data_IF_363478184141
#
_entry.id   IF_363478184141
#
_cell.length_a   1.000
_cell.length_b   1.000
_cell.length_c   1.000
_cell.angle_alpha   90.00
_cell.angle_beta   90.00
_cell.angle_gamma   90.00
#
_symmetry.space_group_name_H-M   'P 1'
#
loop_
_entity.id
_entity.type
_entity.pdbx_description
1 polymer ?
#
# COMPACT_ATOMS: atom_id res chain seq x y z
N UNK A 1 14.34 -4.93 1.23
CA UNK A 1 14.01 -5.37 -0.34
C UNK A 1 13.19 -5.07 -1.41
N UNK A 2 13.73 -5.32 -2.35
CA UNK A 2 12.48 -4.72 -3.60
C UNK A 2 11.07 -5.63 -3.57
N UNK A 3 9.90 -4.87 -3.86
CA UNK A 3 8.94 -5.67 -4.40
C UNK A 3 8.12 -5.10 -5.37
N UNK A 4 7.53 -5.33 -5.82
CA UNK A 4 6.22 -5.21 -7.01
C UNK A 4 5.39 -4.88 -6.78
N UNK A 5 4.43 -3.56 -6.77
CA UNK A 5 3.10 -3.19 -6.53
C UNK A 5 1.92 -3.48 -7.92
N UNK A 6 1.24 -4.06 -7.59
CA UNK A 6 -0.10 -4.31 -8.78
C UNK A 6 -0.85 -3.01 -9.27
N UNK A 7 -1.03 -2.56 -10.31
CA UNK A 7 -1.44 -1.36 -10.36
C UNK A 7 -3.10 -2.14 -10.98
N UNK A 8 -3.92 -2.87 -9.79
CA UNK A 8 -5.02 -3.59 -9.91
C UNK A 8 -6.37 -3.13 -9.37
N UNK A 9 -7.40 -3.62 -8.91
CA UNK A 9 -8.63 -2.93 -8.50
C UNK A 9 -8.56 -3.06 -6.82
N UNK A 10 -7.32 -4.14 -6.19
CA UNK A 10 -7.11 -3.97 -4.71
C UNK A 10 -6.23 -3.13 -4.70
N UNK A 11 -5.14 -2.00 -5.51
CA UNK A 11 -4.18 -1.27 -4.97
C UNK A 11 -5.40 0.22 -4.74
N UNK A 12 -6.00 0.49 -3.95
CA UNK A 12 -6.69 1.79 -4.06
C UNK A 12 -5.96 2.66 -2.47
N UNK A 13 -6.56 4.08 -2.31
CA UNK A 13 -6.92 5.00 -1.55
C UNK A 13 -8.20 5.43 -1.21
N UNK A 14 -8.88 4.84 -0.28
CA UNK A 14 -10.17 4.74 -0.25
C UNK A 14 -10.64 4.78 1.15
N UNK A 15 -11.90 4.53 1.78
CA UNK A 15 -12.24 4.32 3.27
C UNK A 15 -11.54 4.65 4.18
N UNK A 16 -9.97 5.73 4.30
CA UNK A 16 -9.35 5.80 4.97
C UNK A 16 -8.10 4.97 5.35
N UNK A 17 -8.00 4.12 4.16
CA UNK A 17 -6.71 3.22 4.22
C UNK A 17 -6.33 3.08 2.78
N UNK A 18 -4.74 3.02 2.70
CA UNK A 18 -3.98 2.33 1.54
C UNK A 18 -4.08 1.43 1.36
N UNK A 19 -4.62 0.41 0.74
CA UNK A 19 -4.59 -0.84 0.55
C UNK A 19 -3.76 -1.03 -0.76
N UNK A 20 -2.84 -2.17 -0.78
CA UNK A 20 -1.74 -2.25 -2.05
C UNK A 20 -1.52 -4.23 -2.42
N UNK A 21 -1.95 -4.61 -3.11
CA UNK A 21 -1.41 -5.93 -3.48
C UNK A 21 -0.11 -6.31 -4.29
N UNK A 22 0.92 -6.50 -3.65
CA UNK A 22 2.00 -6.77 -4.06
C UNK A 22 2.81 -7.85 -4.12
N UNK A 23 3.81 -8.10 -4.86
CA UNK A 23 4.61 -8.97 -4.84
C UNK A 23 5.75 -9.42 -4.56
N UNK A 24 6.52 -10.01 -3.72
CA UNK A 24 7.95 -10.03 -3.23
C UNK A 24 8.55 -11.46 -3.51
N UNK A 25 9.84 -11.59 -3.71
CA UNK A 25 10.49 -13.08 -3.71
C UNK A 25 10.41 -13.30 -2.69
N UNK A 26 10.10 -14.64 -1.81
CA UNK A 26 10.00 -15.16 -0.42
C UNK A 26 10.97 -16.34 -0.64
N UNK A 27 11.70 -16.85 0.49
CA UNK A 27 12.31 -17.83 0.91
C UNK A 27 12.09 -19.46 0.03
N UNK A 28 13.18 -20.37 -0.39
CA UNK A 28 12.29 -21.31 -1.01
C UNK A 28 12.43 -22.51 0.39
N UNK A 29 11.83 -23.06 0.54
CA UNK A 29 11.48 -24.22 1.79
C UNK A 29 12.20 -25.65 1.19
N UNK A 30 13.49 -25.53 1.51
CA UNK A 30 13.66 -27.21 1.70
C UNK A 30 15.12 -27.31 2.39
N UNK A 31 16.02 -26.52 3.02
CA UNK A 31 16.34 -26.65 3.89
C UNK A 31 17.00 -24.93 4.79
N UNK A 32 16.33 -23.90 4.60
CA UNK A 32 16.03 -22.65 5.17
C UNK A 32 14.97 -21.94 5.50
N UNK A 33 14.57 -21.64 6.65
CA UNK A 33 13.64 -21.39 7.31
C UNK A 33 12.92 -19.91 6.67
N UNK A 34 11.90 -19.42 5.97
CA UNK A 34 11.23 -18.45 6.01
C UNK A 34 11.12 -17.87 6.33
N UNK A 35 11.34 -16.31 6.59
CA UNK A 35 11.13 -15.32 7.57
C UNK A 35 10.20 -14.43 7.15
N UNK A 36 9.68 -13.73 8.13
CA UNK A 36 8.66 -12.80 8.45
C UNK A 36 8.89 -11.41 7.60
N UNK A 37 8.77 -11.19 6.89
CA UNK A 37 8.98 -9.57 6.16
C UNK A 37 8.51 -8.85 7.30
N UNK A 38 8.56 -7.25 7.28
CA UNK A 38 8.01 -6.58 7.61
C UNK A 38 8.09 -5.21 6.07
N UNK A 39 6.81 -5.11 6.55
CA UNK A 39 6.20 -3.75 5.75
C UNK A 39 5.69 -2.76 6.48
N UNK A 40 6.72 -1.27 6.49
CA UNK A 40 5.89 0.32 7.24
C UNK A 40 5.53 0.67 5.90
N UNK A 41 4.61 1.79 6.00
CA UNK A 41 4.54 2.88 5.77
C UNK A 41 5.09 4.26 6.55
N UNK A 42 5.48 5.35 5.77
CA UNK A 42 6.01 6.13 6.20
C UNK A 42 5.32 7.58 5.65
N UNK A 43 5.02 8.53 6.03
CA UNK A 43 4.62 9.89 6.05
C UNK A 43 5.25 10.75 5.91
N UNK A 44 5.81 11.82 4.58
CA UNK A 44 6.43 13.08 4.83
C UNK A 44 5.85 13.71 5.44
N UNK A 45 5.56 14.91 6.32
CA UNK A 45 4.62 15.76 6.76
C UNK A 45 4.38 16.64 6.29
N UNK A 46 5.54 17.36 5.34
CA UNK A 46 5.13 18.32 4.58
C UNK A 46 5.29 18.30 3.33
N UNK A 47 5.32 17.34 2.47
CA UNK A 47 4.91 17.11 1.31
C UNK A 47 3.71 16.08 1.03
N UNK A 48 3.45 15.56 2.19
CA UNK A 48 2.39 14.08 2.09
C UNK A 48 2.65 12.81 1.41
N UNK A 49 3.68 12.81 0.62
CA UNK A 49 4.17 11.22 0.31
C UNK A 49 4.08 10.19 1.11
N UNK A 50 4.07 9.07 0.73
CA UNK A 50 3.91 7.94 1.37
C UNK A 50 5.33 7.30 0.56
N UNK A 51 5.73 6.96 1.70
CA UNK A 51 7.11 5.86 1.53
C UNK A 51 6.96 4.90 1.86
N UNK A 52 6.44 3.52 1.00
CA UNK A 52 6.74 2.23 1.31
C UNK A 52 7.84 1.39 1.82
N UNK A 53 7.84 1.11 2.49
CA UNK A 53 9.88 0.81 3.29
C UNK A 53 9.30 -1.25 3.73
N UNK A 54 10.00 -2.49 2.44
CA UNK A 54 10.14 -3.49 2.70
C UNK A 54 11.43 -3.87 3.55
N UNK A 55 11.30 -4.31 4.78
CA UNK A 55 12.55 -5.65 5.09
C UNK A 55 12.15 -6.88 4.94
N UNK A 56 12.99 -7.83 4.49
CA UNK A 56 12.84 -8.65 4.34
C UNK A 56 13.24 -9.71 5.38
N UNK A 57 14.03 -9.30 6.69
CA UNK A 57 13.92 -9.73 8.03
C UNK A 57 15.64 -10.84 7.88
N UNK A 58 16.15 -10.41 6.85
CA UNK A 58 17.33 -11.43 6.22
C UNK A 58 16.91 -12.53 6.05
N UNK A 59 15.43 -12.55 5.10
CA UNK A 59 14.81 -14.06 3.81
C UNK A 59 16.29 -13.36 3.13
N UNK A 60 16.01 -15.23 2.20
CA UNK A 60 16.74 -15.60 1.13
C UNK A 60 15.92 -15.39 0.19
N UNK A 61 15.84 -14.70 -1.00
CA UNK A 61 15.24 -14.03 -2.22
C UNK A 61 15.25 -15.28 -3.07
N UNK A 62 15.24 -16.59 -3.14
CA UNK A 62 16.04 -18.09 -3.80
C UNK A 62 14.46 -18.19 -4.41
N UNK A 63 13.45 -18.37 -3.80
CA UNK A 63 12.25 -18.69 -3.87
C UNK A 63 11.73 -18.20 -5.38
N UNK A 64 10.41 -18.08 -4.78
CA UNK A 64 9.26 -17.89 -5.93
C UNK A 64 8.38 -16.35 -5.68
N UNK A 65 8.22 -15.58 -6.22
CA UNK A 65 7.78 -14.70 -5.98
C UNK A 65 5.93 -15.05 -5.38
N UNK A 66 5.83 -14.28 -4.33
CA UNK A 66 4.59 -14.95 -3.75
C UNK A 66 3.77 -13.16 -3.12
N UNK A 67 2.32 -13.31 -3.85
CA UNK A 67 1.54 -12.31 -3.68
C UNK A 67 1.30 -11.96 -2.30
N UNK A 68 0.85 -10.48 -1.81
CA UNK A 68 0.79 -10.10 -0.13
C UNK A 68 -0.30 -9.41 -0.48
N UNK A 69 -1.08 -9.09 0.54
CA UNK A 69 -2.08 -8.17 0.56
C UNK A 69 -1.96 -7.08 1.94
N UNK A 70 -1.41 -6.12 2.19
CA UNK A 70 -1.59 -4.58 3.35
C UNK A 70 -2.73 -3.64 3.27
N UNK A 71 -3.32 -3.11 4.14
CA UNK A 71 -3.83 -2.26 4.61
C UNK A 71 -3.27 -1.21 5.62
N UNK A 72 -2.73 -0.01 5.24
CA UNK A 72 -2.36 0.64 5.98
C UNK A 72 -3.44 2.06 6.22
N UNK A 73 -4.02 2.33 7.40
CA UNK A 73 -4.76 3.25 8.16
C UNK A 73 -4.21 4.73 8.11
N UNK A 74 -4.45 5.30 7.20
CA UNK A 74 -3.75 6.78 6.79
C UNK A 74 -4.76 7.84 7.13
N UNK A 75 -5.91 7.83 7.71
CA UNK A 75 -7.17 9.10 7.96
C UNK A 75 -6.36 9.27 9.14
N UNK A 76 -6.15 9.08 9.50
CA UNK A 76 -5.70 9.55 10.93
C UNK A 76 -4.15 10.67 11.30
N UNK A 77 -3.70 10.42 9.77
CA UNK A 77 -2.38 11.07 9.84
C UNK A 77 -2.36 11.71 8.72
N UNK A 78 -3.17 12.22 8.02
CA UNK A 78 -3.24 12.55 6.55
C UNK A 78 -5.27 13.77 6.87
N UNK A 79 -4.78 14.30 8.14
CA UNK A 79 -6.23 15.13 8.24
C UNK A 79 -6.56 16.29 7.63
N UNK A 80 -5.67 16.57 6.90
CA UNK A 80 -5.98 17.63 5.75
C UNK A 80 -6.11 17.10 4.18
N UNK A 81 -5.94 16.16 4.08
CA UNK A 81 -6.26 15.52 2.56
C UNK A 81 -7.90 15.53 2.21
N UNK A 82 -8.22 15.89 1.32
CA UNK A 82 -9.51 15.91 0.86
C UNK A 82 -9.57 14.82 0.13
N UNK A 83 -11.04 14.22 -0.33
CA UNK A 83 -11.81 13.75 -1.39
C UNK A 83 -11.66 14.35 -2.61
N UNK A 84 -10.54 13.56 -3.55
CA UNK A 84 -9.83 13.96 -5.40
C UNK A 84 -8.54 14.30 -5.51
N UNK A 85 -8.15 14.68 -4.19
CA UNK A 85 -6.75 15.15 -3.86
C UNK A 85 -5.67 13.51 -4.58
N UNK A 86 -4.98 13.87 -4.76
CA UNK A 86 -3.97 12.43 -5.47
C UNK A 86 -2.23 12.82 -4.39
N UNK A 87 -1.99 11.71 -3.73
CA UNK A 87 -0.76 11.25 -3.17
C UNK A 87 0.27 10.20 -4.06
N UNK A 88 1.46 11.05 -3.68
CA UNK A 88 2.41 10.11 -3.81
C UNK A 88 2.72 9.01 -2.99
N UNK A 89 2.70 7.91 -3.84
CA UNK A 89 3.40 6.57 -3.31
C UNK A 89 4.59 6.29 -3.23
N UNK A 90 5.89 6.05 -2.77
CA UNK A 90 7.01 5.84 -3.43
C UNK A 90 7.51 4.54 -2.47
N UNK A 91 8.20 3.67 -3.12
CA UNK A 91 8.79 2.01 -3.27
C UNK A 91 9.82 1.83 -4.07
N UNK A 92 10.91 0.98 -3.61
CA UNK A 92 12.08 0.28 -3.93
C UNK A 92 11.56 -0.97 -4.32
N UNK A 93 11.92 -1.42 -5.95
CA UNK A 93 11.22 -2.29 -6.40
C UNK A 93 13.21 -3.11 -6.34
N UNK A 94 13.44 -4.18 -6.88
CA UNK A 94 14.45 -5.20 -7.73
C UNK A 94 14.93 -3.77 -8.56
N UNK A 95 14.84 -3.19 -9.51
CA UNK A 95 15.59 -2.11 -9.66
C UNK A 95 15.84 -0.41 -9.42
N UNK A 96 15.34 -0.49 -8.37
CA UNK A 96 15.46 0.57 -7.87
C UNK A 96 14.30 1.62 -7.13
N UNK A 97 14.27 3.26 -7.27
CA UNK A 97 13.51 3.94 -6.76
C UNK A 97 12.31 4.12 -7.72
N UNK A 98 10.64 3.50 -7.06
CA UNK A 98 9.69 4.23 -8.13
C UNK A 98 8.57 4.90 -7.46
N UNK A 99 8.10 5.18 -8.17
CA UNK A 99 7.04 6.16 -7.26
C UNK A 99 5.36 5.81 -8.31
N UNK A 100 4.25 5.83 -7.84
CA UNK A 100 3.04 5.83 -8.55
C UNK A 100 2.12 7.32 -7.56
N UNK A 101 0.77 7.48 -8.63
CA UNK A 101 -0.26 8.80 -7.92
C UNK A 101 -1.14 7.88 -7.39
N UNK A 102 -1.89 7.98 -6.54
CA UNK A 102 -3.40 7.60 -5.42
C UNK A 102 -3.89 8.74 -5.31
N UNK A 103 -4.96 8.32 -5.85
CA UNK A 103 -6.37 9.56 -6.02
C UNK A 103 -7.16 8.72 -4.28
N UNK A 104 -6.81 9.51 -3.12
CA UNK A 104 -7.62 9.78 -1.80
C UNK A 104 -9.10 9.90 -2.43
N UNK A 105 -9.72 8.67 -1.75
CA UNK A 105 -11.49 9.01 -1.50
C UNK A 105 -11.82 8.39 -0.09
N UNK A 106 -11.88 9.66 0.88
CA UNK A 106 -12.46 9.44 2.17
C UNK A 106 -13.96 8.60 1.78
N UNK A 107 -14.53 7.88 2.73
CA UNK A 107 -15.29 7.31 2.87
C UNK A 107 -16.83 7.65 1.72
N UNK A 108 -17.13 6.62 0.80
CA UNK A 108 -18.53 7.12 0.00
C UNK A 108 -19.68 7.56 1.07
N UNK A 109 -19.83 8.87 1.12
CA UNK A 109 -21.79 8.65 1.26
C UNK A 109 -22.31 8.07 1.02
N UNK A 110 -23.13 6.62 1.27
CA UNK A 110 -24.19 6.31 0.62
C UNK A 110 -25.35 7.29 0.12
N UNK A 111 -25.79 7.31 -1.47
CA UNK A 111 -26.56 8.08 -1.41
C UNK A 111 -27.61 8.13 -0.62
N UNK A 112 -28.00 9.25 0.19
CA UNK A 112 -29.07 8.94 1.06
C UNK A 112 -30.01 9.12 0.32
N UNK A 113 -31.18 8.25 0.47
CA UNK A 113 -32.40 7.77 0.43
C UNK A 113 -33.09 9.09 0.12
N UNK A 114 -33.57 9.56 -1.05
CA UNK A 114 -34.59 10.58 -1.02
C UNK A 114 -35.62 10.21 0.09
N UNK A 115 -36.35 10.74 0.48
CA UNK A 115 -37.28 11.01 1.42
C UNK A 115 -38.22 11.10 0.33
N UNK A 116 -39.23 10.19 -0.68
CA UNK A 116 -40.40 10.88 -1.20
C UNK A 116 -41.21 10.88 -0.31
N UNK A 117 -41.83 12.11 -0.44
CA UNK A 117 -43.08 12.81 0.62
C UNK A 117 -44.17 12.43 -0.09
N UNK A 118 -45.12 11.55 0.14
CA UNK A 118 -46.22 11.20 -0.05
C UNK A 118 -47.26 12.62 -0.07
#
# INVERSE_FOLDING_TARGET
GGLYIYDDWVTCCEDGYLTLHFASWVGQSYSMEKKVHYLHLAIDPETLDLYLRHDRNGDNEYGAPADGFIAFKIDDLLPNVKDGETLTLHWKDYDGDRSAKVKYSSRFSLPQESQVLD
#
